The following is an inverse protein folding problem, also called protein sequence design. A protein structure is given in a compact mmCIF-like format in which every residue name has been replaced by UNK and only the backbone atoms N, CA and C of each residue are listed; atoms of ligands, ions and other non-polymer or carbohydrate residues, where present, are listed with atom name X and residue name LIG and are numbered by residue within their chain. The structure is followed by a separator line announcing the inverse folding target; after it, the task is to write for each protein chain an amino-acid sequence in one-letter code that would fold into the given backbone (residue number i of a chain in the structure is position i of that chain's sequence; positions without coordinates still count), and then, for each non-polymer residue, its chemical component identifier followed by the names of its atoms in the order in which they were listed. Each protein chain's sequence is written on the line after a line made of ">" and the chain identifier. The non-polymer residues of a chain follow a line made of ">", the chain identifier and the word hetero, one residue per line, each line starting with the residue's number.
data_IF_701371688790
#
_entry.id   IF_701371688790
#
_cell.length_a   1.000
_cell.length_b   1.000
_cell.length_c   1.000
_cell.angle_alpha   90.00
_cell.angle_beta   90.00
_cell.angle_gamma   90.00
#
_symmetry.space_group_name_H-M   'P 1'
#
loop_
_entity.id
_entity.type
_entity.pdbx_description
1 polymer ?
#
# COMPACT_ATOMS: atom_id res chain seq x y z
N UNK A 1 -52.44 -39.49 -0.31
CA UNK A 1 -52.88 -38.48 -0.60
C UNK A 1 -51.82 -37.68 0.06
N UNK A 2 -50.76 -37.46 -0.50
CA UNK A 2 -49.93 -35.50 -0.14
C UNK A 2 -50.74 -34.64 -0.27
N UNK A 3 -50.90 -34.40 1.02
CA UNK A 3 -51.56 -32.65 0.73
C UNK A 3 -50.66 -31.09 0.69
N UNK A 4 -50.19 -31.43 -1.07
CA UNK A 4 -49.26 -30.59 -1.49
C UNK A 4 -50.04 -29.15 -1.07
N UNK A 5 -49.93 -28.50 0.05
CA UNK A 5 -50.29 -27.05 0.18
C UNK A 5 -49.44 -26.44 -0.18
N UNK A 6 -49.91 -24.86 -0.25
CA UNK A 6 -49.35 -23.51 -1.00
C UNK A 6 -47.71 -23.51 -0.51
N UNK A 7 -46.89 -23.57 -1.35
CA UNK A 7 -45.37 -23.36 -0.52
C UNK A 7 -45.61 -22.18 0.39
N UNK A 8 -44.65 -22.28 1.55
CA UNK A 8 -44.63 -21.21 2.52
C UNK A 8 -44.01 -19.89 1.41
N UNK A 9 -44.41 -18.84 1.71
CA UNK A 9 -44.18 -17.48 1.18
C UNK A 9 -42.73 -17.53 1.98
N UNK A 10 -41.83 -17.16 0.60
CA UNK A 10 -40.07 -16.69 1.35
C UNK A 10 -40.12 -15.34 2.13
N UNK A 11 -39.46 -15.46 3.25
CA UNK A 11 -39.67 -13.82 3.87
C UNK A 11 -39.00 -13.10 2.86
N UNK A 12 -37.85 -13.43 1.67
CA UNK A 12 -37.40 -12.44 0.42
C UNK A 12 -38.85 -11.70 -0.28
N UNK A 13 -40.28 -12.80 -0.28
CA UNK A 13 -41.16 -12.35 -1.17
C UNK A 13 -41.64 -11.23 -0.76
N UNK A 14 -42.06 -11.67 0.79
CA UNK A 14 -42.94 -10.88 1.66
C UNK A 14 -42.08 -9.44 1.76
N UNK A 15 -41.40 -9.24 2.05
CA UNK A 15 -40.03 -7.74 1.94
C UNK A 15 -39.62 -7.37 0.70
N UNK A 16 -39.90 -8.21 -0.30
CA UNK A 16 -38.94 -8.18 -1.42
C UNK A 16 -37.82 -7.97 -1.51
N UNK A 17 -36.87 -8.03 -0.38
CA UNK A 17 -35.07 -8.12 0.15
C UNK A 17 -34.41 -9.45 0.41
N UNK A 18 -33.74 -10.19 -0.40
CA UNK A 18 -32.77 -10.67 0.18
C UNK A 18 -32.28 -10.66 1.83
N UNK A 19 -32.88 -11.50 3.05
CA UNK A 19 -32.41 -11.06 4.02
C UNK A 19 -30.77 -11.01 4.67
N UNK A 20 -29.99 -12.11 3.78
CA UNK A 20 -28.86 -12.62 3.70
C UNK A 20 -28.05 -11.36 3.16
N UNK A 21 -28.20 -11.14 1.86
CA UNK A 21 -27.78 -10.04 1.36
C UNK A 21 -27.69 -8.55 2.20
N UNK A 22 -28.78 -8.24 2.62
CA UNK A 22 -29.03 -6.99 3.59
C UNK A 22 -28.13 -7.36 4.71
N UNK A 23 -27.78 -8.36 5.34
CA UNK A 23 -27.15 -8.27 6.55
C UNK A 23 -25.90 -8.23 5.65
N UNK A 24 -25.14 -8.86 5.21
CA UNK A 24 -23.85 -8.90 4.47
C UNK A 24 -23.34 -7.62 3.91
N UNK A 25 -24.47 -6.53 3.45
CA UNK A 25 -24.20 -5.51 3.38
C UNK A 25 -23.56 -4.53 4.28
N UNK A 26 -24.57 -4.95 5.51
CA UNK A 26 -24.55 -4.31 6.83
C UNK A 26 -23.12 -4.53 7.20
N UNK A 27 -22.81 -5.66 6.95
CA UNK A 27 -21.05 -6.40 7.18
C UNK A 27 -20.32 -5.18 6.94
N UNK A 28 -20.54 -5.35 5.35
CA UNK A 28 -19.47 -5.03 5.01
C UNK A 28 -19.53 -3.40 4.89
N UNK A 29 -20.40 -2.46 5.59
CA UNK A 29 -20.50 -1.28 5.32
C UNK A 29 -19.97 -0.71 7.05
N UNK A 30 -20.27 -1.48 7.83
CA UNK A 30 -19.56 -1.48 9.18
C UNK A 30 -18.00 -1.77 9.19
N UNK A 31 -17.59 -2.62 8.44
CA UNK A 31 -16.05 -2.73 8.24
C UNK A 31 -15.27 -1.91 7.23
N UNK A 32 -16.18 -1.06 6.27
CA UNK A 32 -15.76 0.30 5.61
C UNK A 32 -15.48 1.32 6.53
N UNK A 33 -16.53 1.41 7.38
CA UNK A 33 -16.45 2.45 8.39
C UNK A 33 -15.29 2.40 9.48
N UNK A 34 -15.10 1.17 10.10
CA UNK A 34 -14.27 0.66 10.86
C UNK A 34 -12.82 1.49 10.11
N UNK A 35 -12.53 0.84 9.22
CA UNK A 35 -11.30 1.47 8.55
C UNK A 35 -11.27 2.91 8.38
N UNK A 36 -12.18 3.39 7.59
CA UNK A 36 -11.93 5.12 7.45
C UNK A 36 -11.99 5.59 8.39
N UNK A 37 -12.05 5.51 9.95
CA UNK A 37 -12.14 6.14 10.93
C UNK A 37 -10.84 6.04 11.77
N UNK A 38 -10.01 4.85 11.57
CA UNK A 38 -8.61 4.80 12.22
C UNK A 38 -7.92 5.29 10.91
N UNK A 39 -7.96 5.37 9.20
CA UNK A 39 -7.27 6.29 8.31
C UNK A 39 -7.50 7.30 8.68
N UNK A 40 -8.57 8.31 9.05
CA UNK A 40 -8.52 9.82 9.54
C UNK A 40 -8.22 9.66 10.99
N UNK A 41 -8.17 9.24 12.21
CA UNK A 41 -7.27 9.48 13.13
C UNK A 41 -6.10 9.17 12.66
N UNK A 42 -5.32 8.16 11.96
CA UNK A 42 -3.87 8.31 11.57
C UNK A 42 -4.06 9.93 10.53
N UNK A 43 -4.37 10.00 9.60
CA UNK A 43 -4.42 11.58 9.02
C UNK A 43 -4.20 12.84 9.87
N UNK A 44 -5.41 12.84 11.00
CA UNK A 44 -5.36 13.68 12.41
C UNK A 44 -4.23 13.65 13.15
N UNK A 45 -3.81 12.78 13.17
CA UNK A 45 -2.42 12.78 14.30
C UNK A 45 -1.22 12.51 14.02
N UNK A 46 -0.94 12.49 12.61
CA UNK A 46 0.30 12.39 11.51
C UNK A 46 0.36 13.91 11.52
N UNK A 47 1.15 14.87 12.55
CA UNK A 47 1.69 16.46 12.00
C UNK A 47 2.69 15.95 11.93
N UNK A 48 3.71 17.08 11.00
CA UNK A 48 4.95 17.12 10.31
C UNK A 48 5.75 17.61 11.66
N UNK A 49 5.04 17.83 12.71
CA UNK A 49 6.55 17.44 14.01
C UNK A 49 6.75 16.49 14.64
N UNK A 50 6.42 15.12 14.03
CA UNK A 50 6.78 14.10 14.74
C UNK A 50 7.58 13.26 13.62
N UNK A 51 8.71 12.63 14.54
CA UNK A 51 10.00 12.56 13.73
C UNK A 51 9.25 10.94 13.41
N UNK A 52 10.33 10.71 12.33
CA UNK A 52 10.02 9.10 11.59
C UNK A 52 9.76 7.91 12.35
N UNK A 53 10.76 7.82 13.60
CA UNK A 53 10.39 6.59 14.48
C UNK A 53 9.10 6.76 14.92
N UNK A 54 8.60 8.18 15.51
CA UNK A 54 7.74 7.95 16.65
C UNK A 54 6.42 8.02 14.93
N UNK A 55 6.24 8.05 13.74
CA UNK A 55 5.30 7.96 12.78
C UNK A 55 5.06 6.49 12.78
N UNK A 56 6.71 5.28 13.25
CA UNK A 56 6.59 4.01 12.45
C UNK A 56 5.85 3.60 13.45
N UNK A 57 5.82 3.98 15.01
CA UNK A 57 5.55 3.53 16.31
C UNK A 57 3.98 4.10 15.98
N UNK A 58 3.58 4.98 16.11
CA UNK A 58 1.95 5.49 16.34
C UNK A 58 1.18 4.57 14.46
N UNK A 59 1.88 4.34 13.56
CA UNK A 59 1.14 3.28 12.35
C UNK A 59 1.31 1.81 13.19
N UNK A 60 2.20 1.37 13.66
CA UNK A 60 2.30 -0.15 14.39
C UNK A 60 0.86 -0.50 15.41
N UNK A 61 1.16 0.95 16.37
CA UNK A 61 0.05 0.94 17.30
C UNK A 61 -1.62 0.92 16.92
N UNK A 62 -1.55 1.59 15.60
CA UNK A 62 -2.89 2.13 15.36
C UNK A 62 -3.33 0.70 14.17
N UNK A 63 -2.52 -0.09 13.71
CA UNK A 63 -2.52 -0.55 13.13
C UNK A 63 -3.00 -2.36 14.14
N UNK A 64 -2.41 -2.68 15.21
CA UNK A 64 -2.62 -3.33 16.30
C UNK A 64 -3.84 -3.23 17.24
N UNK A 65 -4.56 -2.22 17.01
CA UNK A 65 -5.67 -1.33 17.51
C UNK A 65 -6.52 -1.67 16.64
N UNK A 66 -6.52 -1.18 15.18
CA UNK A 66 -6.94 -1.50 14.09
C UNK A 66 -7.82 -3.00 14.19
N UNK A 67 -6.72 -3.91 14.31
CA UNK A 67 -6.68 -5.25 14.05
C UNK A 67 -7.78 -6.20 15.29
N UNK A 68 -7.63 -5.67 16.45
CA UNK A 68 -7.92 -5.93 17.50
C UNK A 68 -9.50 -5.36 17.69
N UNK A 69 -10.16 -3.66 16.76
CA UNK A 69 -11.21 -3.35 16.68
C UNK A 69 -12.19 -4.05 15.69
N UNK A 70 -11.40 -4.56 14.40
CA UNK A 70 -11.94 -5.25 13.35
C UNK A 70 -12.05 -6.82 13.91
N UNK A 71 -11.29 -7.52 14.66
CA UNK A 71 -11.87 -8.74 15.37
C UNK A 71 -13.06 -8.92 16.32
N UNK A 72 -12.81 -7.72 17.18
CA UNK A 72 -13.94 -7.57 17.90
C UNK A 72 -15.63 -6.84 17.38
N UNK A 73 -15.75 -6.30 16.11
CA UNK A 73 -16.41 -6.06 15.23
C UNK A 73 -16.98 -6.93 14.46
N UNK A 74 -16.22 -8.44 13.60
CA UNK A 74 -16.63 -9.08 13.40
C UNK A 74 -17.02 -10.05 14.14
N UNK A 75 -17.44 -10.21 15.59
CA UNK A 75 -17.45 -11.23 16.10
C UNK A 75 -19.17 -10.57 16.57
N UNK A 76 -19.21 -8.83 16.43
CA UNK A 76 -20.62 -8.68 17.00
C UNK A 76 -21.60 -8.83 15.91
N UNK A 77 -21.08 -8.76 14.38
CA UNK A 77 -21.53 -8.46 13.67
C UNK A 77 -22.25 -9.98 13.54
N UNK A 78 -21.38 -11.29 13.60
CA UNK A 78 -21.65 -12.50 13.46
C UNK A 78 -23.05 -12.91 14.78
N UNK A 79 -23.04 -12.61 15.28
CA UNK A 79 -23.92 -12.58 16.30
C UNK A 79 -24.93 -11.68 16.09
N UNK A 80 -24.78 -10.87 15.35
CA UNK A 80 -25.90 -9.45 14.79
C UNK A 80 -27.00 -10.53 13.71
N UNK A 81 -25.94 -11.32 12.69
CA UNK A 81 -26.49 -11.83 12.06
C UNK A 81 -27.34 -12.84 12.19
N UNK A 82 -26.89 -13.79 13.56
CA UNK A 82 -27.51 -15.10 14.03
C UNK A 82 -29.16 -14.42 14.29
N UNK A 83 -29.12 -13.08 15.26
CA UNK A 83 -30.22 -12.30 15.91
C UNK A 83 -31.13 -11.96 14.99
N UNK A 84 -30.40 -11.79 13.47
CA UNK A 84 -31.45 -10.83 13.16
C UNK A 84 -32.02 -11.69 12.11
N UNK A 85 -31.80 -12.79 11.56
CA UNK A 85 -32.17 -13.81 10.68
C UNK A 85 -33.16 -14.60 11.69
N UNK A 86 -32.76 -15.04 12.92
CA UNK A 86 -33.64 -15.75 13.45
C UNK A 86 -35.00 -14.93 13.90
N UNK A 87 -34.65 -13.89 14.62
CA UNK A 87 -35.98 -13.20 15.04
C UNK A 87 -36.66 -11.72 14.25
N UNK A 88 -35.29 -10.93 13.29
CA UNK A 88 -36.01 -9.84 13.08
C UNK A 88 -36.37 -9.81 11.19
N UNK A 89 -35.87 -10.79 10.59
CA UNK A 89 -35.92 -11.07 9.39
C UNK A 89 -36.79 -12.64 9.17
N UNK A 90 -37.46 -13.07 9.91
CA UNK A 90 -37.99 -14.47 9.59
C UNK A 90 -39.37 -14.18 9.52
N UNK A 91 -40.19 -15.02 8.77
CA UNK A 91 -41.70 -15.18 9.14
C UNK A 91 -41.78 -16.30 10.32
N UNK A 92 -42.64 -15.83 11.41
CA UNK A 92 -43.10 -17.21 12.55
C UNK A 92 -43.98 -17.77 11.86
N UNK A 93 -43.15 -19.55 11.94
CA UNK A 93 -43.87 -20.46 11.59
C UNK A 93 -45.80 -20.46 11.43
N UNK A 94 -46.41 -19.67 12.46
CA UNK A 94 -47.94 -19.63 13.08
C UNK A 94 -48.40 -18.30 11.77
N UNK A 95 -47.60 -17.41 11.05
CA UNK A 95 -48.11 -16.40 10.36
C UNK A 95 -48.39 -16.63 9.07
N UNK A 96 -47.30 -17.74 8.52
CA UNK A 96 -47.27 -17.77 7.13
C UNK A 96 -48.51 -17.85 6.55
N UNK A 97 -50.05 -18.80 7.19
CA UNK A 97 -51.29 -18.98 7.13
C UNK A 97 -51.94 -17.75 7.00
N UNK A 98 -51.53 -16.83 7.28
CA UNK A 98 -52.47 -15.29 7.21
C UNK A 98 -52.23 -14.51 6.79
N UNK A 99 -50.97 -14.63 5.63
CA UNK A 99 -50.36 -13.87 4.69
C UNK A 99 -50.88 -14.34 3.54
N UNK A 100 -50.70 -15.56 3.36
CA UNK A 100 -51.68 -16.20 2.35
C UNK A 100 -53.08 -16.17 2.05
N UNK A 101 -54.42 -15.87 3.33
CA UNK A 101 -55.24 -15.72 3.46
C UNK A 101 -55.64 -14.18 2.69
N UNK A 102 -55.01 -13.54 2.71
CA UNK A 102 -54.59 -11.91 2.54
C UNK A 102 -54.16 -11.29 1.03
N UNK A 103 -53.47 -12.71 0.24
CA UNK A 103 -53.37 -12.14 -0.64
C UNK A 103 -54.14 -11.79 -1.62
N UNK A 104 -55.30 -10.58 -2.33
CA UNK A 104 -56.30 -10.58 -3.29
C UNK A 104 -55.47 -11.43 -4.18
N UNK A 105 -55.45 -12.58 -4.70
CA UNK A 105 -55.81 -13.26 -5.80
C UNK A 105 -56.89 -12.11 -6.44
N UNK A 106 -56.83 -10.76 -6.38
CA UNK A 106 -56.88 -10.16 -7.71
C UNK A 106 -56.54 -10.69 -8.97
N UNK A 107 -57.13 -11.85 -9.66
CA UNK A 107 -56.89 -11.36 -11.30
C UNK A 107 -58.43 -10.50 -11.03
N UNK A 108 -57.53 -9.15 -10.51
CA UNK A 108 -58.08 -7.60 -11.17
C UNK A 108 -57.98 -7.69 -12.45
N UNK A 109 -59.00 -7.67 -13.03
CA UNK A 109 -59.02 -7.72 -15.21
C UNK A 109 -58.57 -6.61 -15.00
N UNK A 110 -57.30 -6.61 -15.33
CA UNK A 110 -56.31 -5.70 -15.81
C UNK A 110 -57.19 -5.09 -17.05
N UNK A 111 -57.30 -4.34 -17.25
CA UNK A 111 -57.89 -3.19 -18.40
C UNK A 111 -56.71 -3.88 -19.66
N UNK A 112 -57.20 -4.22 -20.92
CA UNK A 112 -55.94 -4.20 -21.67
C UNK A 112 -55.24 -3.04 -22.42
N UNK A 113 -56.21 -1.60 -21.99
CA UNK A 113 -55.53 -0.49 -22.04
C UNK A 113 -54.36 -0.25 -20.95
N UNK A 114 -54.96 -0.74 -19.94
CA UNK A 114 -53.55 -0.59 -18.80
C UNK A 114 -52.55 -1.68 -19.09
N UNK A 115 -52.77 -3.06 -19.21
CA UNK A 115 -51.60 -3.81 -19.65
C UNK A 115 -50.74 -3.12 -21.15
N UNK A 116 -51.36 -2.70 -22.35
CA UNK A 116 -50.91 -2.07 -23.24
C UNK A 116 -49.97 -0.95 -22.54
N UNK A 117 -50.63 -0.02 -21.72
CA UNK A 117 -49.86 0.79 -21.41
C UNK A 117 -48.08 0.60 -20.42
N UNK A 118 -48.63 -0.38 -19.45
CA UNK A 118 -47.52 -1.36 -19.06
C UNK A 118 -46.50 -1.67 -19.54
N UNK A 119 -46.71 -2.31 -20.59
CA UNK A 119 -45.94 -3.38 -22.08
C UNK A 119 -45.19 -2.16 -22.54
N UNK A 120 -46.08 -0.82 -22.98
CA UNK A 120 -45.37 -0.18 -24.18
C UNK A 120 -43.88 0.46 -22.63
N UNK A 121 -44.68 1.03 -21.59
CA UNK A 121 -43.37 1.77 -20.77
C UNK A 121 -42.45 0.65 -20.09
N UNK A 122 -42.32 -0.58 -20.42
CA UNK A 122 -41.36 -1.88 -20.23
C UNK A 122 -40.86 -1.79 -21.38
N UNK A 123 -40.86 -1.81 -22.52
CA UNK A 123 -40.12 -1.56 -24.14
C UNK A 123 -39.56 -0.23 -23.61
N UNK A 124 -40.32 1.25 -23.44
CA UNK A 124 -39.35 2.24 -22.56
C UNK A 124 -38.31 1.87 -22.39
N UNK A 125 -38.33 1.55 -21.07
CA UNK A 125 -37.25 1.09 -19.77
C UNK A 125 -36.44 0.15 -20.52
N UNK A 126 -36.83 -0.80 -21.19
CA UNK A 126 -35.43 -1.57 -22.10
C UNK A 126 -34.59 -1.08 -22.82
N UNK A 127 -34.93 -0.18 -23.45
CA UNK A 127 -34.47 1.02 -24.61
C UNK A 127 -33.66 1.98 -23.24
N UNK A 128 -33.91 2.20 -22.49
CA UNK A 128 -33.32 3.40 -21.89
C UNK A 128 -32.46 2.36 -20.72
N UNK A 129 -32.47 1.24 -20.49
CA UNK A 129 -31.59 0.42 -19.73
C UNK A 129 -30.31 0.19 -20.84
N UNK A 130 -30.64 -0.10 -22.07
CA UNK A 130 -29.90 -0.57 -23.28
C UNK A 130 -28.78 0.82 -23.74
N UNK A 131 -29.41 1.77 -23.36
CA UNK A 131 -28.86 3.44 -24.00
C UNK A 131 -27.75 3.23 -22.60
N UNK A 132 -28.07 3.05 -21.85
CA UNK A 132 -27.29 3.01 -20.20
C UNK A 132 -25.92 2.49 -20.43
N UNK A 133 -25.97 0.94 -20.54
CA UNK A 133 -24.78 -0.26 -20.97
C UNK A 133 -24.07 0.36 -21.74
N UNK A 134 -24.91 1.10 -23.06
CA UNK A 134 -24.12 1.18 -23.93
C UNK A 134 -22.79 2.65 -23.65
N UNK A 135 -23.55 3.70 -22.71
CA UNK A 135 -22.88 4.86 -22.11
C UNK A 135 -22.28 4.28 -21.43
N UNK A 136 -22.38 3.46 -20.41
CA UNK A 136 -21.29 3.16 -19.17
C UNK A 136 -20.35 1.75 -20.24
N UNK A 137 -20.66 1.22 -21.12
CA UNK A 137 -19.46 0.66 -21.74
C UNK A 137 -18.40 1.80 -22.36
N UNK A 138 -19.10 3.10 -23.05
CA UNK A 138 -18.28 3.86 -23.37
C UNK A 138 -17.58 4.28 -22.46
N UNK A 139 -17.79 4.40 -21.15
CA UNK A 139 -17.51 5.85 -19.94
C UNK A 139 -15.83 4.62 -19.57
N UNK A 140 -16.16 3.37 -19.60
CA UNK A 140 -15.34 2.10 -19.17
C UNK A 140 -13.98 2.15 -20.34
N UNK A 141 -14.27 2.18 -21.45
CA UNK A 141 -13.53 2.38 -22.69
C UNK A 141 -12.81 3.92 -22.60
N UNK A 142 -13.05 4.70 -22.14
CA UNK A 142 -12.86 6.23 -22.06
C UNK A 142 -11.80 6.16 -20.26
N UNK A 143 -12.30 5.46 -19.60
CA UNK A 143 -11.08 5.42 -18.13
C UNK A 143 -10.46 4.72 -18.22
N UNK A 144 -10.27 3.70 -19.10
CA UNK A 144 -9.08 2.55 -19.71
C UNK A 144 -8.52 3.46 -20.50
N UNK A 145 -8.48 4.22 -21.30
CA UNK A 145 -8.19 4.71 -22.28
C UNK A 145 -6.80 5.99 -21.57
N UNK A 146 -7.78 7.04 -20.41
CA UNK A 146 -6.75 7.58 -19.68
C UNK A 146 -6.33 7.06 -18.54
N UNK A 147 -6.55 5.38 -18.14
CA UNK A 147 -5.44 5.01 -17.18
C UNK A 147 -4.06 4.53 -17.61
N UNK A 148 -4.67 3.94 -19.40
CA UNK A 148 -3.55 3.47 -20.23
C UNK A 148 -2.27 4.69 -20.17
N UNK A 149 -3.01 6.28 -20.48
CA UNK A 149 -2.19 7.33 -20.82
C UNK A 149 -1.55 7.89 -19.28
N UNK A 150 -2.43 7.63 -18.02
CA UNK A 150 -1.78 7.94 -16.72
C UNK A 150 -0.43 7.34 -16.39
N UNK A 151 -0.83 5.15 -16.43
CA UNK A 151 -0.03 4.71 -15.99
C UNK A 151 1.50 4.92 -16.29
N UNK A 152 2.08 5.67 -17.46
CA UNK A 152 2.97 6.23 -17.98
C UNK A 152 3.89 7.16 -17.31
N UNK A 153 3.19 8.10 -17.14
CA UNK A 153 3.78 9.43 -16.20
C UNK A 153 3.71 8.87 -14.36
N UNK A 154 2.96 8.53 -14.62
CA UNK A 154 3.68 7.78 -12.87
C UNK A 154 4.84 6.92 -12.39
N UNK A 155 5.58 5.97 -13.07
CA UNK A 155 6.26 5.29 -13.39
C UNK A 155 7.89 6.11 -13.78
N UNK A 156 7.46 6.70 -14.84
CA UNK A 156 8.43 7.77 -15.60
C UNK A 156 8.97 9.18 -15.19
N UNK A 157 7.94 9.92 -14.55
CA UNK A 157 8.17 11.00 -13.70
C UNK A 157 8.89 10.52 -12.44
N UNK A 158 8.23 9.86 -11.14
CA UNK A 158 9.09 9.61 -10.06
C UNK A 158 10.39 8.61 -10.26
N UNK A 159 10.61 7.88 -11.43
CA UNK A 159 11.85 7.30 -11.51
C UNK A 159 12.90 8.42 -12.14
N UNK A 160 12.29 8.90 -12.99
CA UNK A 160 13.31 10.66 -13.47
C UNK A 160 13.46 11.33 -12.54
N UNK A 161 12.58 11.80 -10.99
CA UNK A 161 13.08 12.37 -10.27
C UNK A 161 14.45 11.80 -9.24
N UNK A 162 13.86 10.43 -8.97
CA UNK A 162 14.65 10.02 -8.33
C UNK A 162 16.12 9.51 -9.19
N UNK A 163 16.02 9.61 -9.99
CA UNK A 163 17.61 9.44 -11.19
C UNK A 163 18.28 10.56 -10.75
N UNK A 164 17.30 11.77 -10.84
CA UNK A 164 17.86 13.67 -11.58
C UNK A 164 18.36 13.78 -9.34
N UNK A 165 17.82 13.50 -8.36
CA UNK A 165 18.06 13.62 -7.01
C UNK A 165 19.06 12.28 -6.67
N UNK A 166 19.41 11.64 -6.90
CA UNK A 166 20.81 10.54 -7.00
C UNK A 166 22.00 11.48 -7.74
N UNK A 167 21.57 11.87 -8.93
CA UNK A 167 22.62 12.50 -9.63
C UNK A 167 23.36 13.83 -8.87
N UNK A 168 22.53 14.34 -8.21
CA UNK A 168 22.65 15.82 -7.78
C UNK A 168 23.33 15.30 -6.20
N UNK A 169 22.76 14.07 -5.29
CA UNK A 169 23.88 13.66 -4.69
C UNK A 169 25.29 13.25 -4.99
N UNK A 170 25.06 12.59 -6.23
CA UNK A 170 26.79 12.09 -6.48
C UNK A 170 27.67 13.20 -6.86
N UNK A 171 27.16 14.49 -7.26
CA UNK A 171 27.81 16.12 -7.70
C UNK A 171 28.07 16.29 -6.48
N UNK A 172 26.92 16.19 -5.31
CA UNK A 172 27.29 17.18 -4.20
C UNK A 172 28.31 16.33 -3.32
N UNK A 173 28.77 15.19 -3.41
CA UNK A 173 29.66 13.93 -3.09
C UNK A 173 30.95 14.68 -3.69
N UNK A 174 31.16 14.19 -4.55
CA UNK A 174 32.25 14.68 -5.40
C UNK A 174 32.68 15.70 -5.42
N UNK A 175 32.20 16.94 -5.33
CA UNK A 175 32.69 18.52 -4.82
C UNK A 175 33.03 18.50 -3.16
N UNK A 176 32.75 17.58 -2.56
CA UNK A 176 33.14 17.26 -0.73
C UNK A 176 34.57 16.76 -1.57
N UNK A 177 34.28 15.61 -2.45
CA UNK A 177 35.88 14.80 -2.66
C UNK A 177 36.67 15.67 -2.96
N UNK A 178 36.09 16.75 -4.14
CA UNK A 178 37.70 17.54 -4.20
C UNK A 178 38.47 18.36 -3.84
N UNK A 179 37.24 19.26 -2.60
CA UNK A 179 37.82 20.00 -1.06
C UNK A 179 38.44 19.42 -0.33
N UNK A 180 38.35 17.99 0.23
CA UNK A 180 38.90 17.08 1.08
C UNK A 180 40.28 16.58 -0.07
N UNK A 181 40.55 16.49 -1.23
CA UNK A 181 41.68 16.08 -1.52
C UNK A 181 42.44 17.33 -2.31
N UNK A 182 42.18 18.58 -2.18
CA UNK A 182 43.07 19.44 -2.44
C UNK A 182 43.10 20.29 -0.80
N UNK A 183 42.45 19.72 0.39
CA UNK A 183 43.14 19.97 1.56
C UNK A 183 44.07 18.49 2.04
N UNK A 184 44.04 17.72 1.58
CA UNK A 184 44.94 16.90 1.80
C UNK A 184 46.69 16.96 0.68
N UNK A 185 46.32 17.62 -0.26
CA UNK A 185 47.41 17.66 -0.85
C UNK A 185 48.44 19.17 -0.90
N UNK A 186 47.57 20.01 -0.56
CA UNK A 186 48.13 21.14 0.50
C UNK A 186 49.33 20.97 1.57
N UNK A 187 48.16 19.94 2.43
CA UNK A 187 49.34 18.64 3.68
C UNK A 187 50.27 18.26 2.92
N UNK A 188 49.98 17.25 2.35
CA UNK A 188 50.92 16.82 1.93
C UNK A 188 52.36 17.57 1.16
N UNK A 189 52.00 18.69 0.40
CA UNK A 189 53.14 19.74 0.12
C UNK A 189 53.86 20.21 1.14
N UNK A 190 53.46 20.80 2.23
CA UNK A 190 53.46 21.39 3.36
C UNK A 190 54.71 20.64 4.39
N UNK A 191 54.22 18.75 4.02
CA UNK A 191 54.72 17.86 4.90
C UNK A 191 56.56 17.57 3.85
N UNK A 192 56.44 17.51 3.10
CA UNK A 192 56.96 17.60 1.83
C UNK A 192 58.65 18.26 1.78
N UNK A 193 57.68 19.83 1.85
CA UNK A 193 59.08 20.97 2.25
C UNK A 193 59.46 21.01 3.19
N UNK A 194 58.90 20.77 4.40
CA UNK A 194 59.17 20.48 5.73
C UNK A 194 60.22 19.22 5.92
N UNK A 195 60.08 18.00 4.96
CA UNK A 195 60.96 16.89 4.37
C UNK A 195 62.06 17.45 4.12
N UNK A 196 62.33 18.04 2.95
CA UNK A 196 63.15 18.42 2.31
C UNK A 196 64.23 19.75 2.82
N UNK A 197 63.32 20.77 4.44
CA UNK A 197 64.13 21.64 4.79
C UNK A 197 65.06 20.71 5.40
N UNK A 198 64.44 19.67 6.11
CA UNK A 198 65.06 19.14 7.44
C UNK A 198 66.36 17.43 6.59
N UNK A 199 65.86 17.63 5.62
CA UNK A 199 66.86 16.75 4.41
C UNK A 199 68.62 17.92 4.27
N UNK A 200 67.71 19.29 4.08
CA UNK A 200 68.70 20.33 3.75
C UNK A 200 69.60 20.48 5.04
N UNK A 201 68.98 20.23 6.29
CA UNK A 201 69.65 20.97 7.93
C UNK A 201 70.49 19.46 7.82
N UNK A 202 70.24 18.49 7.34
CA UNK A 202 71.22 16.95 7.67
C UNK A 202 72.54 17.78 7.39
N UNK A 203 73.28 17.25 8.77
CA UNK A 203 74.49 17.56 8.32
C UNK A 203 75.05 15.93 7.32
N UNK A 204 75.93 16.13 5.94
CA UNK A 204 75.87 14.89 5.09
C UNK A 204 76.92 13.55 6.34
N UNK A 205 76.08 12.56 6.27
CA UNK A 205 76.76 11.38 6.64
C UNK A 205 77.66 10.94 6.15
N UNK A 206 79.38 10.87 6.00
CA UNK A 206 80.26 10.59 5.13
C UNK A 206 79.71 8.96 4.61
N UNK A 207 80.30 7.93 3.56
CA UNK A 207 79.63 7.08 3.39
C UNK A 207 79.74 5.76 4.26
N UNK A 208 80.82 6.17 5.20
CA UNK A 208 80.38 4.99 6.22
C UNK A 208 79.77 4.60 7.63
N UNK A 209 78.73 5.89 7.62
CA UNK A 209 77.75 5.93 8.09
C UNK A 209 76.30 5.31 7.71
N UNK A 210 76.54 5.37 6.52
CA UNK A 210 75.26 5.13 5.94
C UNK A 210 75.29 3.38 6.18
N UNK A 211 76.42 2.61 5.57
CA UNK A 211 75.99 0.95 6.10
C UNK A 211 75.70 0.71 7.77
N UNK A 212 75.82 1.82 8.59
CA UNK A 212 75.70 1.47 10.29
C UNK A 212 74.38 1.86 10.10
N UNK A 213 73.69 2.64 9.90
CA UNK A 213 72.12 3.19 9.46
C UNK A 213 71.62 1.96 8.99
N UNK A 214 71.77 1.52 7.69
CA UNK A 214 71.40 0.42 7.01
C UNK A 214 71.05 -0.60 7.95
N UNK A 215 72.14 -1.40 8.95
CA UNK A 215 72.02 -2.40 9.64
C UNK A 215 71.90 -2.36 11.02
N UNK A 216 70.83 -1.00 11.58
CA UNK A 216 70.24 -1.65 12.39
C UNK A 216 68.54 -0.91 12.28
N UNK A 217 67.84 -0.76 11.50
CA UNK A 217 66.68 -0.84 10.80
C UNK A 217 66.36 -1.84 10.55
N UNK A 218 66.47 -2.50 9.85
CA UNK A 218 66.59 -4.49 9.69
C UNK A 218 66.25 -5.84 10.67
N UNK A 219 65.16 -5.41 11.10
CA UNK A 219 64.99 -6.84 12.38
C UNK A 219 65.54 -8.22 11.37
N UNK A 220 66.23 -8.76 12.15
CA UNK A 220 66.58 -9.93 11.35
C UNK A 220 66.01 -11.09 10.65
N UNK A 221 64.46 -10.93 10.98
CA UNK A 221 63.81 -11.86 10.77
C UNK A 221 63.07 -11.60 9.02
N UNK A 222 63.38 -10.20 8.20
CA UNK A 222 63.58 -10.45 6.83
C UNK A 222 64.69 -10.61 6.22
N UNK A 223 65.58 -10.86 6.76
CA UNK A 223 67.07 -10.98 6.06
C UNK A 223 67.32 -12.63 5.41
N UNK A 224 66.24 -13.37 6.19
CA UNK A 224 65.98 -14.87 5.42
C UNK A 224 65.50 -14.57 4.53
N UNK A 225 64.26 -14.50 4.45
CA UNK A 225 63.36 -14.41 3.28
C UNK A 225 63.70 -13.66 2.21
N UNK A 226 64.93 -12.61 2.22
CA UNK A 226 65.27 -12.37 1.04
C UNK A 226 66.31 -12.93 0.34
N UNK A 227 67.09 -13.92 1.00
CA UNK A 227 67.96 -15.04 0.86
C UNK A 227 67.38 -16.63 0.15
N UNK A 228 66.30 -16.84 0.06
CA UNK A 228 65.76 -17.94 -0.61
C UNK A 228 64.80 -17.58 -1.65
N UNK A 229 64.99 -16.26 -1.93
CA UNK A 229 63.84 -15.84 -3.24
C UNK A 229 65.09 -14.89 -4.33
N UNK A 230 66.55 -15.71 -3.52
CA UNK A 230 67.75 -15.13 -4.57
C UNK A 230 68.27 -16.30 -5.68
N UNK A 231 67.86 -17.49 -5.76
CA UNK A 231 68.34 -18.45 -6.08
C UNK A 231 67.20 -19.72 -6.52
N UNK A 232 66.06 -18.52 -7.77
CA UNK A 232 65.82 -19.40 -8.86
C UNK A 232 66.07 -18.80 -9.72
#
# INVERSE_FOLDING_TARGET
>A
MADDGPAPLAVSELLQLDPTAFVEDLYNAAHCHCADAFDEAVRRDLGPALSLAQQEQIMQATAALYDQARAALSSQLQRFEEFALETCLCIPPGLVTSAQAGAPSTEEHIDPEEEAAVQGRLVALRKEIAADKEATRVAQRRLAACEAVLRPTDTTFDEGLSRLAASLQEKETASGDVFVLSQSGARLESLLSELRGLMANQPRPGPVEKLKLLAKTIPSTQLEALKENLVV
#
